data_IF_012741506206
#
_entry.id   IF_012741506206
#
_cell.length_a   1.000
_cell.length_b   1.000
_cell.length_c   1.000
_cell.angle_alpha   90.00
_cell.angle_beta   90.00
_cell.angle_gamma   90.00
#
_symmetry.space_group_name_H-M   'P 1'
#
loop_
_entity.id
_entity.type
_entity.pdbx_description
1 polymer ?
#
# COMPACT_ATOMS: atom_id res chain seq x y z
N UNK A 1 26.51 11.76 -4.22
CA UNK A 1 24.91 11.10 -4.34
C UNK A 1 24.93 9.54 -5.16
N UNK A 2 24.98 9.38 -6.16
CA UNK A 2 24.64 8.36 -7.18
C UNK A 2 25.17 6.55 -6.47
N UNK A 3 25.82 6.74 -5.63
CA UNK A 3 25.93 6.08 -4.77
C UNK A 3 25.14 5.37 -3.45
N UNK A 4 24.65 6.42 -3.11
CA UNK A 4 23.51 6.13 -1.92
C UNK A 4 22.35 5.24 -2.39
N UNK A 5 21.89 5.47 -3.63
CA UNK A 5 20.85 4.57 -3.88
C UNK A 5 20.94 3.15 -4.56
N UNK A 6 22.07 3.14 -4.75
CA UNK A 6 23.00 1.72 -4.82
C UNK A 6 21.87 0.31 -4.20
N UNK A 7 21.54 1.08 -3.20
CA UNK A 7 21.47 0.41 -1.55
C UNK A 7 20.29 0.73 -0.81
N UNK A 8 19.41 0.26 -0.06
CA UNK A 8 18.50 0.55 0.50
C UNK A 8 19.01 1.97 1.32
N UNK A 9 18.40 2.92 1.13
CA UNK A 9 18.73 4.39 1.92
C UNK A 9 17.57 4.85 3.05
N UNK A 10 17.61 4.93 4.02
CA UNK A 10 17.41 5.90 4.84
C UNK A 10 18.17 7.05 5.52
N UNK A 11 16.65 7.76 5.45
CA UNK A 11 17.13 9.06 5.66
C UNK A 11 16.50 9.57 6.77
N UNK A 12 17.20 10.30 7.74
CA UNK A 12 16.89 10.45 9.11
C UNK A 12 16.59 12.31 9.40
N UNK A 13 15.82 12.73 10.38
CA UNK A 13 16.39 14.02 11.09
C UNK A 13 15.24 14.57 11.30
N UNK A 14 15.20 15.92 12.07
CA UNK A 14 14.15 16.02 12.71
C UNK A 14 13.10 17.34 11.60
N UNK A 15 12.24 17.84 11.92
CA UNK A 15 11.62 18.20 11.20
C UNK A 15 12.12 20.00 11.03
N UNK A 16 12.03 20.40 9.35
CA UNK A 16 12.92 21.51 9.27
C UNK A 16 14.24 21.21 9.06
N UNK A 17 14.71 19.69 9.12
CA UNK A 17 16.66 19.44 9.08
C UNK A 17 16.67 19.28 7.76
N UNK A 18 16.10 19.36 6.57
CA UNK A 18 16.23 19.29 5.01
C UNK A 18 15.87 18.25 4.59
N UNK A 19 15.29 17.33 5.12
CA UNK A 19 14.90 15.87 4.55
C UNK A 19 14.28 15.84 3.27
N UNK A 20 13.26 16.59 3.37
CA UNK A 20 12.70 16.59 1.82
C UNK A 20 13.33 17.09 1.18
N UNK A 21 14.29 18.31 1.33
CA UNK A 21 15.07 19.06 0.29
C UNK A 21 16.30 17.49 -0.45
N UNK A 22 16.78 16.81 0.25
CA UNK A 22 17.45 15.23 0.19
C UNK A 22 16.46 14.43 -0.70
N UNK A 23 15.58 14.24 -0.08
CA UNK A 23 14.84 13.75 -1.01
C UNK A 23 14.50 14.13 -2.59
N UNK A 24 13.74 14.97 -2.70
CA UNK A 24 13.95 15.50 -4.42
C UNK A 24 15.00 16.38 -4.64
N UNK A 25 16.39 16.69 -3.86
CA UNK A 25 17.66 16.32 -5.04
C UNK A 25 17.81 14.99 -5.07
N UNK A 26 18.03 13.78 -4.52
CA UNK A 26 18.10 12.49 -4.31
C UNK A 26 17.17 12.25 -5.84
N UNK A 27 15.55 12.49 -6.02
CA UNK A 27 14.83 12.48 -7.18
C UNK A 27 15.92 12.76 -8.70
N UNK A 28 16.17 13.93 -8.08
CA UNK A 28 16.87 14.90 -9.39
C UNK A 28 17.86 14.08 -9.98
N UNK A 29 18.76 14.03 -9.20
CA UNK A 29 19.95 12.87 -9.83
C UNK A 29 18.91 11.44 -10.55
N UNK A 30 18.28 10.80 -9.64
CA UNK A 30 18.15 9.66 -10.56
C UNK A 30 17.31 9.83 -11.77
N UNK A 31 16.84 10.86 -11.95
CA UNK A 31 15.85 11.49 -13.13
C UNK A 31 16.56 11.56 -14.14
N UNK A 32 18.31 12.68 -13.80
CA UNK A 32 19.02 12.67 -14.95
C UNK A 32 20.11 11.64 -15.03
N UNK A 33 20.43 10.46 -14.40
CA UNK A 33 20.75 9.53 -14.68
C UNK A 33 19.92 7.92 -15.36
N UNK A 34 18.95 8.76 -15.68
CA UNK A 34 17.38 7.50 -16.64
C UNK A 34 17.40 6.71 -15.29
N UNK A 35 17.27 6.77 -14.18
CA UNK A 35 16.53 5.64 -13.58
C UNK A 35 15.00 5.68 -13.40
N UNK A 36 14.66 4.49 -13.34
CA UNK A 36 12.89 4.27 -12.99
C UNK A 36 12.91 4.63 -11.46
N UNK A 37 12.02 5.77 -11.33
CA UNK A 37 11.44 6.08 -9.66
C UNK A 37 10.36 5.16 -9.28
N UNK A 38 9.62 5.06 -8.55
CA UNK A 38 8.23 5.51 -7.67
C UNK A 38 7.93 6.05 -6.45
N UNK A 39 7.44 6.88 -6.61
CA UNK A 39 7.04 7.51 -5.41
C UNK A 39 5.79 7.28 -4.74
N UNK A 40 5.74 6.84 -3.80
CA UNK A 40 4.49 6.63 -2.93
C UNK A 40 4.59 7.79 -2.08
N UNK A 41 3.56 8.36 -2.13
CA UNK A 41 2.78 10.27 -1.77
C UNK A 41 1.63 10.17 -0.78
N UNK A 42 1.93 9.69 0.15
CA UNK A 42 0.73 9.62 0.92
C UNK A 42 0.35 11.40 1.68
N UNK A 43 1.23 12.23 0.99
CA UNK A 43 0.98 13.97 1.60
C UNK A 43 0.42 14.17 0.45
N UNK A 44 0.71 14.22 -0.39
CA UNK A 44 0.56 14.99 -1.75
C UNK A 44 1.88 15.98 -2.13
N UNK A 45 3.15 15.84 -1.47
CA UNK A 45 3.69 17.28 -1.61
C UNK A 45 4.87 16.75 -3.09
N UNK A 46 4.88 15.44 -3.60
CA UNK A 46 5.30 15.20 -4.74
C UNK A 46 4.57 15.77 -6.16
N UNK A 47 3.14 15.65 -5.93
CA UNK A 47 2.48 15.77 -7.06
C UNK A 47 3.03 17.24 -7.95
N UNK A 48 4.02 17.69 -7.74
CA UNK A 48 4.31 18.70 -8.63
C UNK A 48 5.76 18.46 -9.13
N UNK A 49 6.31 17.29 -8.84
CA UNK A 49 7.84 16.80 -8.73
C UNK A 49 8.18 17.22 -10.72
N UNK A 50 8.84 17.72 -11.39
CA UNK A 50 8.98 17.55 -12.88
C UNK A 50 9.65 16.64 -12.77
N UNK A 51 9.58 16.37 -14.33
CA UNK A 51 9.42 15.35 -15.52
C UNK A 51 9.04 14.12 -14.73
N UNK A 52 7.93 13.72 -13.81
CA UNK A 52 7.17 12.94 -13.10
C UNK A 52 5.84 12.59 -13.90
N UNK A 53 5.41 11.32 -14.27
CA UNK A 53 3.73 11.47 -14.20
C UNK A 53 3.04 10.92 -13.07
N UNK A 54 1.71 11.50 -13.16
CA UNK A 54 1.16 11.38 -11.25
C UNK A 54 0.24 11.31 -11.56
N UNK A 55 -0.25 9.95 -10.85
CA UNK A 55 -1.23 9.26 -10.37
C UNK A 55 -2.54 9.31 -9.35
N UNK A 56 -3.40 9.78 -9.02
CA UNK A 56 -3.90 10.21 -8.22
C UNK A 56 -4.94 9.93 -7.75
N UNK A 57 -5.12 8.98 -6.57
CA UNK A 57 -6.46 8.42 -6.18
C UNK A 57 -7.64 9.03 -6.05
N UNK A 58 -8.55 8.21 -6.82
CA UNK A 58 -9.95 9.09 -6.43
C UNK A 58 -10.07 10.03 -7.68
N UNK A 59 -8.74 10.47 -8.28
CA UNK A 59 -8.74 11.20 -9.54
C UNK A 59 -9.06 10.49 -10.71
N UNK A 60 -7.73 10.29 -11.28
CA UNK A 60 -7.05 10.17 -12.49
C UNK A 60 -6.79 8.22 -12.35
N UNK A 61 -6.73 8.07 -10.80
CA UNK A 61 -6.67 6.25 -10.58
C UNK A 61 -7.47 6.10 -9.59
N UNK A 62 -7.71 4.37 -10.06
CA UNK A 62 -8.17 3.82 -8.74
C UNK A 62 -7.67 2.20 -8.42
N UNK A 63 -7.51 1.70 -7.72
CA UNK A 63 -7.62 -0.18 -7.24
C UNK A 63 -9.33 -0.73 -7.39
N UNK A 64 -8.98 -2.29 -8.15
CA UNK A 64 -9.88 -2.57 -8.36
C UNK A 64 -10.17 -3.44 -6.26
N UNK A 65 -11.12 -2.93 -6.15
CA UNK A 65 -11.37 -4.06 -4.92
C UNK A 65 -10.77 -5.37 -4.27
N UNK A 66 -10.97 -6.61 -5.50
CA UNK A 66 -10.33 -8.07 -5.35
C UNK A 66 -8.94 -7.67 -5.94
N UNK A 67 -7.90 -6.63 -5.13
CA UNK A 67 -6.85 -6.69 -4.91
C UNK A 67 -6.62 -6.68 -3.67
N UNK A 68 -7.61 -7.08 -2.89
CA UNK A 68 -7.56 -6.75 -1.33
C UNK A 68 -8.22 -8.53 -1.20
N UNK A 69 -7.68 -9.14 -0.31
CA UNK A 69 -8.21 -10.32 0.51
C UNK A 69 -9.54 -9.80 0.99
N UNK A 70 -10.59 -10.45 1.89
CA UNK A 70 -11.25 -9.79 2.50
C UNK A 70 -11.26 -9.29 3.62
N UNK A 71 -10.13 -9.81 4.14
CA UNK A 71 -9.41 -9.80 5.76
C UNK A 71 -8.83 -8.48 5.50
N UNK A 72 -8.32 -8.48 4.22
CA UNK A 72 -6.87 -7.19 3.93
C UNK A 72 -7.95 -5.81 3.66
N UNK A 73 -9.29 -5.96 3.34
CA UNK A 73 -9.94 -4.87 2.94
C UNK A 73 -10.84 -4.63 4.49
N UNK A 74 -11.22 -5.59 5.39
CA UNK A 74 -11.70 -5.73 6.84
C UNK A 74 -10.84 -4.90 8.07
N UNK A 75 -9.55 -4.85 7.48
CA UNK A 75 -8.64 -4.95 8.30
C UNK A 75 -7.96 -3.35 7.85
N UNK A 76 -8.22 -3.04 6.50
CA UNK A 76 -7.41 -1.20 5.97
C UNK A 76 -9.28 -0.75 6.15
N UNK A 77 -10.54 -1.62 6.67
CA UNK A 77 -11.39 -0.08 7.10
C UNK A 77 -11.03 -0.37 8.58
N UNK A 78 -10.45 -0.08 9.12
CA UNK A 78 -10.07 -0.21 10.39
C UNK A 78 -11.09 -1.24 11.59
N UNK A 79 -11.94 -2.31 10.82
CA UNK A 79 -13.01 -2.58 11.15
C UNK A 79 -13.09 -4.05 12.30
N UNK A 80 -13.50 -4.53 12.95
CA UNK A 80 -13.36 -5.78 13.98
C UNK A 80 -14.24 -6.81 13.59
N UNK A 81 -13.88 -7.88 13.13
CA UNK A 81 -14.93 -8.79 12.58
C UNK A 81 -14.23 -9.77 13.37
N UNK A 82 -15.57 -10.80 13.87
CA UNK A 82 -14.74 -12.08 14.59
C UNK A 82 -14.61 -13.22 13.49
N UNK A 83 -14.68 -14.39 13.99
CA UNK A 83 -13.79 -15.48 12.75
C UNK A 83 -14.89 -15.59 12.21
N UNK A 84 -15.97 -16.17 12.32
CA UNK A 84 -17.54 -16.15 11.57
C UNK A 84 -17.52 -15.06 10.68
N UNK A 85 -17.64 -14.02 10.89
CA UNK A 85 -18.12 -13.39 9.97
C UNK A 85 -16.99 -12.85 9.30
N UNK A 86 -15.45 -12.52 9.61
CA UNK A 86 -14.45 -13.06 8.56
C UNK A 86 -14.65 -13.50 7.43
N UNK A 87 -15.18 -14.91 7.60
CA UNK A 87 -14.99 -16.06 7.10
C UNK A 87 -16.43 -16.00 5.80
N UNK A 88 -17.44 -15.53 6.50
CA UNK A 88 -18.86 -14.93 5.62
C UNK A 88 -18.12 -13.78 4.52
N UNK A 89 -17.15 -13.02 5.04
CA UNK A 89 -16.76 -12.06 4.35
C UNK A 89 -16.01 -12.80 2.96
N UNK A 90 -15.51 -13.77 2.93
CA UNK A 90 -14.53 -13.99 2.27
C UNK A 90 -15.50 -15.05 1.27
N UNK A 91 -16.42 -15.42 1.77
CA UNK A 91 -17.52 -15.73 1.06
C UNK A 91 -18.57 -14.54 0.26
N UNK A 92 -18.56 -14.14 0.49
CA UNK A 92 -19.29 -12.73 0.17
C UNK A 92 -18.54 -12.04 -1.06
N UNK A 93 -17.27 -12.11 -0.91
CA UNK A 93 -16.21 -11.30 -1.99
C UNK A 93 -16.40 -12.22 -2.55
N UNK A 94 -16.01 -13.74 -2.67
CA UNK A 94 -16.33 -14.32 -4.22
C UNK A 94 -17.32 -14.58 -4.45
N UNK A 95 -18.99 -14.88 -3.81
CA UNK A 95 -19.73 -14.62 -4.66
C UNK A 95 -20.60 -13.44 -5.25
N UNK A 96 -19.68 -12.11 -4.52
CA UNK A 96 -19.95 -10.73 -5.78
C UNK A 96 -19.13 -11.15 -6.99
N UNK A 97 -17.41 -11.52 -7.33
CA UNK A 97 -16.85 -11.69 -7.72
C UNK A 97 -17.15 -13.29 -8.70
N UNK A 98 -18.15 -13.78 -8.86
CA UNK A 98 -18.65 -14.33 -9.65
C UNK A 98 -19.79 -13.99 -10.09
N UNK A 99 -21.18 -13.30 -9.30
CA UNK A 99 -21.82 -12.42 -9.96
C UNK A 99 -21.62 -10.96 -10.98
N UNK A 100 -20.34 -10.62 -10.88
CA UNK A 100 -19.59 -9.34 -11.62
C UNK A 100 -19.21 -9.96 -12.87
N UNK A 101 -17.90 -11.19 -12.82
CA UNK A 101 -17.29 -11.31 -14.32
C UNK A 101 -17.44 -12.61 -14.27
N UNK A 102 -17.83 -13.69 -13.83
CA UNK A 102 -18.77 -14.85 -14.50
C UNK A 102 -20.32 -14.87 -15.37
N UNK A 103 -21.02 -14.31 -13.93
CA UNK A 103 -22.32 -13.88 -14.50
C UNK A 103 -22.79 -12.54 -15.33
N UNK A 104 -21.34 -11.94 -15.42
CA UNK A 104 -21.81 -10.59 -15.48
C UNK A 104 -23.09 -9.62 -15.92
N UNK A 105 -23.66 -9.86 -14.10
CA UNK A 105 -25.13 -9.07 -14.09
C UNK A 105 -25.12 -8.68 -12.54
N UNK A 106 -25.40 -7.57 -12.49
CA UNK A 106 -25.46 -6.45 -11.76
C UNK A 106 -26.26 -6.79 -10.18
N UNK A 107 -25.68 -6.91 -8.58
CA UNK A 107 -26.40 -6.81 -8.07
C UNK A 107 -25.71 -8.05 -6.94
N UNK A 108 -26.25 -8.72 -5.51
CA UNK A 108 -25.64 -9.60 -4.92
C UNK A 108 -25.91 -11.15 -5.73
N UNK A 109 -25.11 -11.91 -5.67
CA UNK A 109 -25.53 -13.18 -5.76
C UNK A 109 -26.24 -13.81 -4.93
N UNK A 110 -27.37 -13.94 -5.30
CA UNK A 110 -28.37 -15.20 -4.40
C UNK A 110 -28.12 -15.87 -3.82
N UNK A 111 -28.50 -16.37 -2.63
CA UNK A 111 -27.92 -17.98 -2.67
C UNK A 111 -29.13 -18.63 -2.35
N UNK A 112 -30.06 -18.07 -1.47
CA UNK A 112 -31.74 -18.86 -1.44
C UNK A 112 -31.91 -19.50 -2.58
N UNK A 113 -32.10 -21.04 -2.55
CA UNK A 113 -32.55 -21.91 -3.53
C UNK A 113 -31.56 -22.23 -4.74
N UNK A 114 -30.05 -21.37 -4.49
CA UNK A 114 -28.85 -21.63 -5.44
C UNK A 114 -28.72 -23.46 -5.14
N UNK A 115 -28.63 -24.16 -5.66
CA UNK A 115 -27.51 -25.32 -5.98
C UNK A 115 -26.46 -25.32 -5.40
N UNK A 116 -26.32 -26.19 -4.20
CA UNK A 116 -24.35 -25.92 -4.20
C UNK A 116 -23.73 -26.85 -5.64
N UNK A 117 -23.87 -27.32 -6.08
CA UNK A 117 -23.19 -28.10 -7.14
C UNK A 117 -22.68 -26.80 -7.87
N UNK A 118 -23.96 -26.42 -8.42
CA UNK A 118 -23.55 -25.09 -9.58
C UNK A 118 -22.71 -23.84 -8.70
N UNK A 119 -22.79 -23.19 -7.42
CA UNK A 119 -21.77 -22.34 -7.16
C UNK A 119 -20.62 -22.82 -7.02
N UNK A 120 -20.27 -24.33 -6.51
CA UNK A 120 -19.05 -25.12 -6.26
C UNK A 120 -18.26 -24.93 -7.86
N UNK A 121 -19.36 -25.35 -9.05
CA UNK A 121 -18.99 -25.11 -10.58
C UNK A 121 -18.65 -23.55 -10.45
N UNK A 122 -18.82 -22.59 -10.61
CA UNK A 122 -18.67 -21.08 -10.50
C UNK A 122 -17.80 -20.34 -9.77
N UNK A 123 -17.61 -21.53 -8.49
CA UNK A 123 -16.72 -20.93 -7.57
C UNK A 123 -14.64 -21.33 -8.50
N UNK A 124 -15.26 -22.88 -8.90
CA UNK A 124 -14.06 -23.18 -9.36
C UNK A 124 -13.09 -22.52 -10.47
N UNK A 125 -14.23 -21.59 -11.47
CA UNK A 125 -14.40 -21.33 -12.83
C UNK A 125 -13.36 -19.71 -12.09
N UNK A 126 -13.22 -19.04 -11.05
CA UNK A 126 -12.92 -18.13 -10.20
C UNK A 126 -11.89 -17.87 -10.64
N UNK A 127 -11.05 -17.64 -11.36
CA UNK A 127 -9.15 -17.15 -11.22
C UNK A 127 -8.64 -16.05 -10.92
N UNK A 128 -7.67 -15.74 -10.92
CA UNK A 128 -7.09 -14.90 -10.37
C UNK A 128 -7.27 -13.37 -10.96
N UNK A 129 -7.92 -13.65 -12.20
CA UNK A 129 -7.95 -12.48 -13.33
C UNK A 129 -9.36 -11.40 -12.57
N UNK A 130 -10.23 -12.37 -11.95
CA UNK A 130 -11.44 -12.07 -11.50
C UNK A 130 -11.10 -11.12 -10.19
N UNK A 131 -11.18 -9.59 -10.36
CA UNK A 131 -10.67 -8.87 -9.18
C UNK A 131 -11.73 -7.77 -9.76
N UNK A 132 -12.61 -7.39 -10.45
CA UNK A 132 -13.88 -6.16 -10.57
C UNK A 132 -14.89 -6.76 -10.06
N UNK A 133 -15.73 -6.07 -8.65
CA UNK A 133 -16.65 -6.11 -8.03
C UNK A 133 -17.37 -4.60 -7.51
N UNK A 134 -18.41 -4.60 -7.23
CA UNK A 134 -18.94 -3.35 -6.48
C UNK A 134 -18.87 -3.24 -5.05
N UNK A 135 -17.81 -3.46 -4.46
CA UNK A 135 -17.38 -3.56 -2.77
C UNK A 135 -18.70 -2.41 -2.00
N UNK A 136 -19.20 -1.69 -2.80
CA UNK A 136 -20.55 -1.25 -2.03
C UNK A 136 -21.41 -2.68 -1.89
N UNK A 137 -21.79 -3.46 -2.74
CA UNK A 137 -23.00 -4.50 -2.52
C UNK A 137 -22.44 -5.37 -1.21
N UNK A 138 -21.31 -5.38 -0.71
CA UNK A 138 -20.34 -6.70 0.30
C UNK A 138 -21.12 -6.22 1.46
N UNK A 139 -21.62 -5.25 2.34
CA UNK A 139 -22.86 -5.29 3.31
C UNK A 139 -23.90 -6.24 3.02
N UNK A 140 -24.58 -6.58 1.62
CA UNK A 140 -26.20 -6.90 1.11
C UNK A 140 -25.50 -7.98 0.91
N UNK A 141 -24.66 -8.85 0.27
CA UNK A 141 -23.84 -10.15 0.35
C UNK A 141 -23.51 -10.54 1.47
N UNK A 142 -23.33 -10.08 2.21
CA UNK A 142 -23.13 -10.58 3.61
C UNK A 142 -24.42 -10.90 4.21
N UNK A 143 -25.40 -10.38 4.15
CA UNK A 143 -26.70 -10.62 4.51
C UNK A 143 -27.11 -12.20 3.58
N UNK A 144 -27.17 -12.17 2.11
CA UNK A 144 -26.81 -13.34 1.66
C UNK A 144 -26.41 -14.64 2.21
N UNK A 145 -24.77 -14.55 2.50
CA UNK A 145 -23.82 -15.55 3.34
C UNK A 145 -24.83 -16.38 4.41
N UNK A 146 -26.31 -15.57 5.23
CA UNK A 146 -26.39 -16.09 6.68
C UNK A 146 -27.87 -16.80 6.12
N UNK A 147 -27.28 -17.87 5.31
CA UNK A 147 -28.91 -19.00 4.78
C UNK A 147 -29.27 -20.12 5.54
N UNK A 148 -30.13 -20.63 5.56
CA UNK A 148 -30.21 -21.93 6.12
C UNK A 148 -31.52 -22.47 5.14
N UNK A 149 -31.50 -24.03 5.55
CA UNK A 149 -32.33 -24.72 4.96
C UNK A 149 -34.07 -24.89 6.17
N UNK A 150 -34.72 -25.08 5.56
CA UNK A 150 -36.17 -25.31 6.05
C UNK A 150 -35.89 -26.04 7.54
N UNK A 151 -36.68 -25.14 8.39
CA UNK A 151 -36.34 -26.78 9.90
C UNK A 151 -37.21 -27.83 9.64
N UNK A 152 -38.06 -28.22 8.59
CA UNK A 152 -39.30 -28.79 8.27
C UNK A 152 -39.08 -29.92 7.48
N UNK A 153 -39.91 -30.92 7.11
CA UNK A 153 -39.63 -31.78 5.76
C UNK A 153 -39.39 -31.29 4.70
N UNK A 154 -39.22 -29.53 3.96
CA UNK A 154 -39.36 -28.91 3.04
C UNK A 154 -37.95 -28.86 2.98
N UNK A 155 -37.06 -29.13 3.78
CA UNK A 155 -35.49 -29.39 3.92
C UNK A 155 -35.11 -29.71 2.69
N UNK A 156 -34.05 -28.98 2.00
CA UNK A 156 -33.68 -29.34 0.63
C UNK A 156 -32.20 -29.17 1.11
N UNK A 157 -31.39 -30.01 1.22
CA UNK A 157 -29.88 -29.61 1.53
C UNK A 157 -28.46 -30.31 0.47
N UNK A 158 -29.43 -30.41 -0.97
CA UNK A 158 -28.78 -29.65 -2.08
C UNK A 158 -28.58 -28.32 -2.37
N UNK A 159 -29.60 -27.36 -1.92
CA UNK A 159 -29.20 -26.34 -1.51
C UNK A 159 -28.56 -25.54 -0.70
N UNK A 160 -27.82 -24.50 -1.11
CA UNK A 160 -26.68 -23.30 -0.16
C UNK A 160 -27.63 -22.61 1.04
N UNK A 161 -29.30 -22.68 0.68
CA UNK A 161 -29.77 -21.91 1.74
C UNK A 161 -31.66 -21.96 1.34
N UNK A 162 -32.31 -21.76 2.35
CA UNK A 162 -33.72 -21.54 1.73
C UNK A 162 -34.57 -20.42 2.07
N UNK A 163 -34.10 -20.08 3.01
CA UNK A 163 -34.58 -18.95 4.29
C UNK A 163 -33.41 -18.31 4.86
N UNK A 164 -33.68 -16.99 5.29
CA UNK A 164 -32.36 -16.77 6.17
C UNK A 164 -32.31 -16.74 7.32
N UNK A 165 -31.06 -16.60 7.69
CA UNK A 165 -31.15 -17.09 9.06
C UNK A 165 -30.97 -15.84 10.18
N UNK A 166 -31.65 -14.94 10.19
CA UNK A 166 -31.96 -13.84 10.84
C UNK A 166 -32.39 -13.89 12.39
N UNK A 167 -31.55 -14.61 13.14
CA UNK A 167 -30.78 -14.50 14.27
C UNK A 167 -29.32 -13.99 14.17
N UNK A 168 -28.63 -15.34 13.15
CA UNK A 168 -27.23 -14.84 12.99
C UNK A 168 -27.28 -13.27 12.66
N UNK A 169 -27.71 -12.59 11.40
CA UNK A 169 -28.36 -11.26 10.72
C UNK A 169 -28.79 -10.34 11.77
N UNK A 170 -29.25 -10.97 12.52
CA UNK A 170 -29.28 -9.68 13.75
C UNK A 170 -28.47 -9.59 14.77
N UNK A 171 -27.79 -10.91 15.29
CA UNK A 171 -26.42 -10.80 16.15
C UNK A 171 -25.17 -10.01 15.31
N UNK A 172 -25.06 -10.07 14.28
CA UNK A 172 -23.99 -9.20 13.31
C UNK A 172 -24.47 -7.68 12.78
N UNK A 173 -26.12 -7.64 12.92
CA UNK A 173 -26.58 -6.40 12.12
C UNK A 173 -25.45 -5.12 12.70
N UNK A 174 -25.03 -4.71 13.75
CA UNK A 174 -23.93 -3.83 13.93
C UNK A 174 -22.58 -3.59 13.34
N UNK A 175 -22.06 -4.66 13.03
CA UNK A 175 -20.81 -4.82 12.12
C UNK A 175 -21.11 -5.03 10.74
N UNK A 176 -22.45 -5.32 10.08
CA UNK A 176 -22.73 -5.22 8.63
C UNK A 176 -23.24 -3.33 8.34
N UNK A 177 -23.51 -2.71 9.28
CA UNK A 177 -24.09 -1.84 9.35
C UNK A 177 -22.61 -0.37 9.32
N UNK A 178 -21.40 -1.03 10.11
CA UNK A 178 -20.54 -0.12 10.49
C UNK A 178 -19.78 -0.21 9.12
N UNK A 179 -20.06 -1.74 8.27
CA UNK A 179 -18.99 -2.32 7.21
C UNK A 179 -19.78 -0.94 6.09
N UNK A 180 -21.06 -0.98 6.18
CA UNK A 180 -21.96 -0.39 5.10
C UNK A 180 -21.43 1.28 4.95
N UNK A 181 -21.13 2.06 6.32
CA UNK A 181 -20.97 3.37 6.76
C UNK A 181 -19.53 3.30 5.89
N UNK A 182 -18.71 2.70 6.55
CA UNK A 182 -17.60 2.85 6.18
C UNK A 182 -17.13 2.60 4.70
N UNK A 183 -17.50 1.69 4.04
CA UNK A 183 -17.84 1.78 2.65
C UNK A 183 -18.23 2.62 1.98
N UNK A 184 -19.15 3.52 2.46
CA UNK A 184 -20.22 4.81 2.10
C UNK A 184 -18.84 6.11 2.02
N UNK A 185 -18.07 5.65 2.88
CA UNK A 185 -17.39 7.00 3.42
C UNK A 185 -16.07 7.62 1.90
N UNK A 186 -15.77 8.87 1.77
CA UNK A 186 -15.57 9.49 0.45
C UNK A 186 -14.02 8.96 0.17
N UNK A 187 -13.14 8.28 1.25
CA UNK A 187 -11.81 8.02 0.74
C UNK A 187 -11.58 7.14 0.39
N UNK A 188 -12.59 5.96 1.03
CA UNK A 188 -12.98 4.40 0.24
C UNK A 188 -13.59 4.21 -1.19
N UNK A 189 -14.66 5.24 -1.29
CA UNK A 189 -14.96 5.39 -2.59
C UNK A 189 -14.41 5.97 -3.64
N UNK A 190 -13.10 7.11 -2.80
CA UNK A 190 -12.22 7.43 -4.44
C UNK A 190 -11.07 6.40 -4.85
N UNK A 191 -11.12 5.61 -3.34
CA UNK A 191 -9.93 4.32 -3.41
C UNK A 191 -10.68 3.33 -4.46
N UNK A 192 -11.54 3.10 -4.38
CA UNK A 192 -12.03 1.85 -5.50
C UNK A 192 -12.71 2.80 -6.73
N UNK A 193 -12.91 3.91 -6.84
CA UNK A 193 -12.91 4.62 -8.46
C UNK A 193 -14.76 4.44 -8.08
N UNK A 194 -15.31 4.43 -7.60
CA UNK A 194 -17.52 4.35 -7.22
C UNK A 194 -17.12 5.73 -6.75
N UNK A 195 -16.73 6.55 -7.38
CA UNK A 195 -17.30 8.05 -7.74
C UNK A 195 -16.65 8.26 -8.83
N UNK A 196 -17.42 8.51 -9.85
CA UNK A 196 -17.23 9.24 -11.64
C UNK A 196 -17.59 10.71 -11.48
N UNK A 197 -16.78 11.38 -11.86
CA UNK A 197 -17.44 12.74 -12.78
C UNK A 197 -17.26 12.36 -13.90
N UNK A 198 -18.84 12.90 -14.88
CA UNK A 198 -18.86 13.18 -16.46
C UNK A 198 -17.40 13.30 -17.19
N UNK A 199 -17.12 12.72 -18.12
CA UNK A 199 -15.54 12.93 -19.05
C UNK A 199 -14.43 12.59 -18.29
N UNK A 200 -13.85 12.09 -16.86
CA UNK A 200 -13.31 11.83 -16.21
C UNK A 200 -12.68 10.40 -16.60
N UNK A 201 -11.69 10.03 -17.14
CA UNK A 201 -10.90 8.60 -17.24
C UNK A 201 -10.22 8.42 -16.31
N UNK A 202 -10.53 7.33 -15.54
CA UNK A 202 -9.71 6.56 -14.29
C UNK A 202 -8.62 5.27 -15.25
N UNK A 203 -7.72 4.96 -14.82
CA UNK A 203 -6.75 4.37 -14.88
C UNK A 203 -6.49 3.05 -13.61
N UNK A 204 -6.45 1.79 -14.08
CA UNK A 204 -6.66 0.88 -12.45
C UNK A 204 -4.98 0.96 -12.63
N UNK A 205 -4.64 0.97 -11.26
CA UNK A 205 -3.44 1.60 -10.70
C UNK A 205 -1.92 0.39 -10.25
N UNK A 206 -2.86 -0.95 -10.89
CA UNK A 206 -2.41 -2.18 -10.75
C UNK A 206 -1.51 -2.26 -12.34
N UNK A 207 -2.48 -1.90 -12.95
CA UNK A 207 -1.96 -1.43 -14.95
C UNK A 207 -0.72 -0.82 -14.84
N UNK A 208 -1.41 0.54 -14.10
CA UNK A 208 -0.62 1.06 -14.08
C UNK A 208 1.27 0.83 -13.73
N UNK A 209 1.07 0.53 -12.87
CA UNK A 209 2.60 -0.39 -11.70
C UNK A 209 3.10 -1.05 -12.48
N UNK A 210 2.60 -2.24 -13.13
CA UNK A 210 3.08 -3.30 -14.55
C UNK A 210 3.62 -3.02 -15.07
N UNK A 211 2.88 -2.08 -16.00
CA UNK A 211 3.56 -1.26 -17.56
C UNK A 211 4.79 0.05 -16.83
N UNK A 212 4.83 0.30 -16.09
CA UNK A 212 6.15 1.10 -15.19
C UNK A 212 7.49 0.09 -15.12
N UNK A 213 7.26 -1.13 -14.40
CA UNK A 213 7.89 -1.73 -14.04
C UNK A 213 8.26 -2.87 -15.36
N UNK A 214 7.66 -2.77 -15.90
CA UNK A 214 8.18 -3.97 -17.23
C UNK A 214 8.79 -3.29 -18.38
N UNK A 215 8.71 -1.81 -18.78
CA UNK A 215 9.17 -1.36 -19.59
C UNK A 215 9.62 0.32 -18.98
N UNK A 216 11.26 0.48 -19.71
CA UNK A 216 11.57 1.64 -19.46
C UNK A 216 10.84 2.83 -20.05
N UNK A 217 9.92 4.19 -19.58
CA UNK A 217 9.08 4.81 -19.67
C UNK A 217 10.19 6.20 -19.79
N UNK A 218 9.20 6.94 -20.52
CA UNK A 218 9.79 7.84 -20.82
C UNK A 218 10.05 9.09 -19.76
N UNK A 219 9.10 8.63 -18.69
CA UNK A 219 8.68 9.68 -17.62
C UNK A 219 10.02 8.52 -16.85
N UNK A 220 10.66 9.16 -15.85
CA UNK A 220 11.42 8.30 -15.32
C UNK A 220 10.92 8.09 -13.72
N UNK A 221 10.11 9.00 -13.67
CA UNK A 221 9.25 8.86 -11.92
C UNK A 221 7.77 8.87 -12.59
N UNK A 222 7.66 8.00 -11.48
CA UNK A 222 5.69 7.53 -11.20
C UNK A 222 5.53 7.86 -9.98
N UNK A 223 4.66 9.14 -9.77
CA UNK A 223 4.29 9.55 -8.43
C UNK A 223 2.94 8.96 -8.53
N UNK A 224 2.69 8.10 -7.31
CA UNK A 224 1.41 7.66 -7.01
C UNK A 224 0.85 8.85 -5.33
N UNK A 225 0.05 9.25 -5.65
CA UNK A 225 -0.69 9.93 -4.71
C UNK A 225 -1.75 9.23 -4.36
N UNK A 226 -1.57 9.25 -2.62
CA UNK A 226 -2.31 8.55 -1.73
C UNK A 226 -2.94 9.60 -0.86
N UNK A 227 -3.24 10.93 -0.62
CA UNK A 227 -3.44 12.01 -0.43
C UNK A 227 -5.09 11.93 -0.05
N UNK A 228 -5.14 11.52 -0.82
CA UNK A 228 -6.70 11.45 -0.86
C UNK A 228 -7.54 9.96 0.30
N UNK A 229 -6.61 9.75 1.16
CA UNK A 229 -6.72 8.67 2.50
C UNK A 229 -6.10 9.14 3.11
N UNK A 230 -5.59 10.22 3.24
CA UNK A 230 -5.04 11.00 4.89
C UNK A 230 -6.00 10.81 5.83
N UNK A 231 -7.39 10.97 5.93
CA UNK A 231 -8.44 10.75 7.18
C UNK A 231 -8.49 9.38 7.18
N UNK A 232 -7.87 8.36 6.59
CA UNK A 232 -7.86 7.25 6.99
C UNK A 232 -6.94 6.27 6.79
N UNK A 233 -5.79 6.23 7.92
CA UNK A 233 -4.81 5.86 8.06
C UNK A 233 -4.34 4.86 8.70
N UNK A 234 -5.06 3.81 8.35
CA UNK A 234 -4.91 2.18 8.16
C UNK A 234 -5.47 2.08 6.80
N UNK A 235 -6.38 2.26 6.43
CA UNK A 235 -6.19 2.08 5.00
C UNK A 235 -5.28 2.80 3.98
N UNK A 236 -4.28 3.89 4.28
CA UNK A 236 -3.90 4.40 3.34
C UNK A 236 -2.02 3.03 3.58
N UNK A 237 -2.18 2.79 4.82
CA UNK A 237 -0.84 2.07 5.25
C UNK A 237 -1.09 0.84 4.42
N UNK A 238 -2.80 0.33 4.48
CA UNK A 238 -3.29 -1.33 3.76
C UNK A 238 -2.59 -1.27 2.62
N UNK A 239 -3.25 -0.10 1.77
CA UNK A 239 -2.89 0.18 0.25
C UNK A 239 -1.38 0.18 0.08
N UNK A 240 -0.29 1.17 0.99
CA UNK A 240 1.02 1.52 0.79
C UNK A 240 2.09 -0.36 0.69
N UNK A 241 1.44 -1.30 1.66
CA UNK A 241 1.73 -2.15 2.07
C UNK A 241 1.57 -2.99 0.99
N UNK A 242 0.43 -3.03 0.20
CA UNK A 242 -0.25 -3.58 -0.69
C UNK A 242 0.46 -3.15 -2.29
N UNK A 243 0.88 -2.01 -2.66
CA UNK A 243 1.08 -1.85 -3.88
C UNK A 243 2.75 -2.08 -3.42
N UNK A 244 3.43 -2.12 -2.05
CA UNK A 244 4.77 -2.72 -2.41
C UNK A 244 4.98 -4.05 -2.56
N UNK A 245 3.88 -4.80 -2.50
CA UNK A 245 3.66 -6.11 -2.50
C UNK A 245 3.64 -6.25 -3.86
N UNK A 246 2.99 -5.85 -4.66
CA UNK A 246 2.65 -5.87 -6.09
C UNK A 246 4.10 -5.70 -7.07
N UNK A 247 4.78 -4.63 -6.76
CA UNK A 247 6.01 -4.02 -6.84
C UNK A 247 6.92 -5.30 -6.81
N UNK A 248 7.20 -5.59 -5.77
CA UNK A 248 7.93 -7.23 -5.42
C UNK A 248 7.97 -7.86 -6.20
N UNK A 249 6.58 -8.66 -6.49
CA UNK A 249 5.89 -9.71 -6.86
C UNK A 249 6.20 -9.56 -8.31
N UNK A 250 5.98 -8.60 -9.15
CA UNK A 250 6.00 -8.49 -10.57
C UNK A 250 7.14 -8.44 -10.64
N UNK A 251 7.94 -8.20 -10.12
CA UNK A 251 10.12 -7.67 -10.50
C UNK A 251 10.40 -9.18 -10.24
N UNK A 252 9.69 -9.62 -8.88
CA UNK A 252 10.61 -11.47 -8.97
C UNK A 252 10.09 -12.51 -10.46
N UNK A 253 8.76 -11.86 -10.51
CA UNK A 253 8.02 -12.77 -11.92
C UNK A 253 8.44 -12.88 -13.15
N UNK A 254 8.29 -11.62 -13.27
CA UNK A 254 8.98 -10.73 -14.54
C UNK A 254 10.52 -9.75 -14.10
N UNK A 255 11.49 -10.33 -14.54
CA UNK A 255 12.83 -9.52 -14.50
C UNK A 255 12.93 -9.01 -15.51
N UNK A 256 13.05 -7.45 -15.43
CA UNK A 256 13.45 -6.34 -15.90
C UNK A 256 14.59 -5.99 -15.51
N UNK A 257 15.63 -5.47 -16.83
CA UNK A 257 17.07 -5.64 -16.61
C UNK A 257 17.55 -4.25 -16.22
N UNK A 258 16.63 -3.20 -15.40
CA UNK A 258 16.40 -1.67 -15.08
C UNK A 258 16.01 -1.99 -13.69
N UNK A 259 17.04 -1.34 -12.75
CA UNK A 259 17.14 -0.64 -11.01
C UNK A 259 15.80 0.10 -10.81
N UNK A 260 14.81 -0.47 -10.22
CA UNK A 260 13.66 0.39 -9.60
C UNK A 260 13.84 1.40 -8.26
N UNK A 261 14.17 2.42 -8.18
CA UNK A 261 14.39 3.09 -6.99
C UNK A 261 12.71 3.27 -6.35
N UNK A 262 12.47 3.10 -5.15
CA UNK A 262 11.12 3.00 -4.45
C UNK A 262 10.80 4.05 -3.41
N UNK A 263 10.50 5.69 -3.57
CA UNK A 263 11.05 6.72 -2.31
C UNK A 263 9.47 6.59 -1.34
N UNK A 264 9.13 6.68 -0.22
CA UNK A 264 8.40 6.74 0.71
C UNK A 264 8.65 8.07 2.06
N UNK A 265 7.85 8.79 2.10
CA UNK A 265 8.28 9.35 2.54
C UNK A 265 7.44 9.13 4.28
N UNK A 266 8.26 9.96 5.27
CA UNK A 266 7.07 9.54 6.66
C UNK A 266 6.70 8.06 6.99
N UNK A 267 7.89 7.11 7.05
CA UNK A 267 7.81 5.95 6.47
C UNK A 267 7.26 4.96 8.11
N UNK A 268 7.84 5.97 8.87
CA UNK A 268 6.47 5.13 10.06
C UNK A 268 5.70 5.21 10.27
N UNK A 269 4.78 6.15 9.81
CA UNK A 269 3.05 6.19 9.66
C UNK A 269 2.75 5.07 9.44
N UNK A 270 3.53 3.89 8.23
CA UNK A 270 2.49 3.13 7.35
C UNK A 270 3.28 1.74 7.87
N UNK A 271 3.89 1.77 8.74
CA UNK A 271 4.36 0.41 9.74
C UNK A 271 3.61 0.26 10.44
N UNK A 272 3.09 -1.04 10.94
CA UNK A 272 2.55 -1.83 12.09
C UNK A 272 3.57 -1.44 13.12
N UNK A 273 3.10 -1.40 14.64
CA UNK A 273 3.73 -1.42 15.95
C UNK A 273 3.86 -3.00 16.24
N UNK A 274 3.37 -4.06 15.85
CA UNK A 274 4.26 -5.24 16.16
C UNK A 274 4.87 -6.27 15.58
N UNK A 275 6.05 -7.28 15.75
CA UNK A 275 7.21 -7.65 14.79
C UNK A 275 5.99 -8.68 14.08
N UNK A 276 4.83 -9.89 14.45
CA UNK A 276 4.47 -10.82 13.84
C UNK A 276 4.03 -9.67 12.18
N UNK A 277 2.66 -8.51 12.64
CA UNK A 277 2.38 -7.66 11.41
C UNK A 277 3.36 -7.36 10.45
N UNK A 278 4.73 -6.97 11.04
CA UNK A 278 5.91 -6.43 9.93
C UNK A 278 6.63 -7.24 9.47
N UNK A 279 6.05 -8.50 9.41
CA UNK A 279 6.68 -9.90 8.29
C UNK A 279 5.95 -9.73 6.98
N UNK A 280 4.57 -9.37 7.55
CA UNK A 280 3.73 -9.24 6.80
C UNK A 280 3.41 -7.89 5.85
N UNK A 281 4.12 -6.74 6.15
CA UNK A 281 3.95 -5.94 5.73
C UNK A 281 5.06 -5.81 4.52
N UNK A 282 4.24 -5.25 3.64
CA UNK A 282 4.84 -4.91 1.44
C UNK A 282 6.29 -4.18 1.62
N UNK A 283 6.54 -3.14 2.82
CA UNK A 283 8.10 -2.26 2.85
C UNK A 283 8.66 -3.12 3.40
N UNK A 284 8.54 -4.25 4.73
CA UNK A 284 9.53 -5.20 5.07
C UNK A 284 9.98 -6.09 4.30
N UNK A 285 8.68 -6.56 3.12
CA UNK A 285 9.16 -7.83 2.37
C UNK A 285 9.97 -6.96 1.45
N UNK A 286 10.11 -5.84 0.71
CA UNK A 286 10.65 -5.20 -0.32
C UNK A 286 12.26 -4.79 0.14
N UNK A 287 12.37 -4.51 1.07
CA UNK A 287 13.51 -4.52 2.05
C UNK A 287 14.31 -5.42 2.18
N UNK A 288 13.39 -6.63 2.41
CA UNK A 288 14.74 -8.19 2.46
C UNK A 288 14.84 -8.84 1.44
N UNK A 289 13.88 -8.74 0.34
CA UNK A 289 13.95 -9.45 -0.97
C UNK A 289 14.33 -8.54 -2.40
N UNK A 290 13.85 -7.13 -1.62
CA UNK A 290 13.95 -6.26 -3.41
C UNK A 290 15.29 -6.13 -3.64
N UNK A 291 16.16 -6.04 -3.11
CA UNK A 291 17.81 -6.26 -3.73
C UNK A 291 18.05 -7.44 -4.99
N UNK A 292 17.65 -8.78 -4.90
CA UNK A 292 17.51 -9.67 -5.89
C UNK A 292 16.24 -9.23 -6.83
N UNK A 293 15.34 -8.71 -7.07
CA UNK A 293 14.72 -7.88 -7.81
C UNK A 293 14.91 -7.20 -8.70
N UNK A 294 16.23 -6.15 -8.08
CA UNK A 294 16.42 -4.62 -9.03
C UNK A 294 15.58 -3.94 -7.83
N UNK A 295 15.16 -4.25 -6.76
CA UNK A 295 14.46 -2.76 -6.24
C UNK A 295 15.54 -2.58 -5.05
N UNK A 296 15.66 -1.01 -4.78
CA UNK A 296 16.29 -0.18 -4.03
C UNK A 296 15.24 1.02 -3.19
N UNK A 297 15.40 0.86 -1.90
CA UNK A 297 14.35 1.80 -1.00
C UNK A 297 14.84 2.37 -0.77
N UNK A 298 14.33 3.85 -0.92
CA UNK A 298 14.35 5.17 0.34
C UNK A 298 13.38 5.85 1.00
N UNK A 299 13.69 5.39 2.26
CA UNK A 299 12.75 5.50 3.49
C UNK A 299 13.34 7.00 3.86
N UNK A 300 12.34 7.96 4.44
CA UNK A 300 12.53 9.21 5.55
C UNK A 300 11.90 9.17 7.07
N UNK A 301 12.42 9.31 7.69
CA UNK A 301 11.28 9.53 8.85
C UNK A 301 11.94 10.51 9.71
N UNK A 302 11.29 11.33 10.86
CA UNK A 302 11.73 12.00 11.97
C UNK A 302 12.57 11.64 13.22
N UNK A 303 12.16 10.45 13.22
CA UNK A 303 13.15 9.48 14.36
C UNK A 303 13.58 8.20 13.87
N UNK A 304 14.60 7.71 13.99
CA UNK A 304 14.98 6.45 13.44
C UNK A 304 14.28 5.16 14.93
N UNK A 305 14.18 5.99 16.17
CA UNK A 305 13.32 5.14 16.92
C UNK A 305 12.08 4.93 16.57
N UNK A 306 11.19 5.63 15.75
CA UNK A 306 10.25 5.29 15.02
C UNK A 306 9.96 4.24 14.20
N UNK A 307 11.19 3.72 13.87
CA UNK A 307 11.43 2.60 12.91
C UNK A 307 11.46 1.14 13.78
N UNK A 308 11.24 -0.09 13.98
CA UNK A 308 11.50 -1.07 14.09
C UNK A 308 12.99 -1.55 13.96
N UNK A 309 13.70 -2.03 15.08
CA UNK A 309 15.31 -2.14 14.70
C UNK A 309 15.55 -3.18 13.45
N UNK A 310 14.73 -4.00 13.52
CA UNK A 310 14.36 -5.02 12.47
C UNK A 310 14.30 -4.87 11.38
N UNK A 311 13.72 -3.43 10.99
CA UNK A 311 13.74 -2.80 9.94
C UNK A 311 14.79 -1.86 9.29
N UNK A 312 15.23 -1.01 10.33
CA UNK A 312 16.19 -0.17 10.42
C UNK A 312 17.48 -0.87 10.21
N UNK A 313 17.86 -2.03 10.31
CA UNK A 313 19.21 -2.99 10.04
C UNK A 313 18.96 -3.38 8.62
N UNK A 314 17.84 -3.19 8.13
CA UNK A 314 17.83 -3.27 6.36
C UNK A 314 18.67 -2.21 5.80
N UNK A 315 19.11 -1.09 6.05
CA UNK A 315 19.63 0.05 5.39
C UNK A 315 21.15 0.07 5.62
N UNK A 316 21.58 -0.62 4.98
CA UNK A 316 23.15 -0.31 4.63
C UNK A 316 23.59 1.20 4.60
N UNK A 317 22.57 1.99 3.89
CA UNK A 317 23.22 3.56 3.46
C UNK A 317 22.39 4.54 4.47
N UNK A 318 22.79 5.56 5.34
CA UNK A 318 22.35 6.42 5.78
C UNK A 318 22.22 7.39 5.16
N UNK A 319 20.97 8.79 5.34
CA UNK A 319 21.99 10.19 5.47
C UNK A 319 21.07 10.61 6.61
N UNK A 320 21.70 11.04 7.49
CA UNK A 320 21.72 11.34 8.39
C UNK A 320 21.52 13.07 8.97
N UNK A 321 20.50 13.54 8.82
CA UNK A 321 20.64 15.49 9.26
C UNK A 321 20.65 15.55 10.64
N UNK A 322 20.16 16.31 11.28
CA UNK A 322 20.43 16.83 12.70
C UNK A 322 19.33 16.03 13.63
N UNK A 323 19.56 15.53 14.72
CA UNK A 323 19.10 14.90 15.38
C UNK A 323 19.34 15.55 16.39
N UNK A 324 18.71 15.69 17.92
CA UNK A 324 19.32 16.19 18.99
C UNK A 324 19.05 14.91 19.97
N UNK A 325 18.98 13.87 19.91
CA UNK A 325 18.72 12.95 20.91
C UNK A 325 19.67 12.08 20.60
N UNK A 326 20.55 11.75 21.38
CA UNK A 326 21.59 10.71 21.87
C UNK A 326 21.45 9.52 21.80
N UNK A 327 19.90 8.96 21.86
CA UNK A 327 19.22 7.71 21.84
C UNK A 327 18.80 7.42 20.58
N UNK A 328 18.41 8.47 19.97
CA UNK A 328 18.09 8.56 18.73
C UNK A 328 19.27 8.16 17.65
N UNK A 329 20.23 8.93 17.66
CA UNK A 329 21.54 8.98 17.35
C UNK A 329 22.30 7.31 17.42
N UNK A 330 22.26 6.91 18.34
CA UNK A 330 22.48 5.55 18.81
C UNK A 330 22.19 4.33 18.79
N UNK A 331 20.91 4.46 18.19
CA UNK A 331 19.86 3.77 17.75
C UNK A 331 20.62 3.72 16.23
N UNK A 332 21.23 4.48 15.26
CA UNK A 332 21.54 4.46 14.07
C UNK A 332 23.13 3.06 14.27
N UNK A 333 23.56 2.75 15.55
CA UNK A 333 25.07 2.12 15.16
C UNK A 333 26.05 2.87 14.68
N UNK A 334 25.53 4.61 14.74
CA UNK A 334 26.87 5.42 14.33
C UNK A 334 28.23 5.26 15.41
N UNK A 335 28.98 5.17 15.04
CA UNK A 335 30.62 5.80 16.11
C UNK A 335 30.21 6.96 17.10
N UNK A 336 30.76 6.54 18.27
CA UNK A 336 30.32 7.20 19.76
C UNK A 336 30.89 9.06 18.73
N UNK A 337 31.57 9.07 17.75
CA UNK A 337 32.40 10.44 17.62
C UNK A 337 31.90 11.29 16.59
N UNK A 338 30.29 10.48 15.95
CA UNK A 338 29.47 11.08 15.26
C UNK A 338 28.25 11.72 16.03
N UNK A 339 28.20 11.26 17.08
CA UNK A 339 27.20 12.01 18.13
C UNK A 339 26.93 13.24 18.07
N UNK A 340 28.40 13.99 18.56
CA UNK A 340 28.68 15.39 18.56
C UNK A 340 28.50 16.21 17.21
N UNK A 341 29.05 15.18 16.59
CA UNK A 341 28.56 15.74 14.74
C UNK A 341 27.15 15.82 14.35
N UNK A 342 26.54 15.06 14.67
CA UNK A 342 25.17 14.39 13.94
C UNK A 342 24.42 15.83 15.18
N UNK A 343 24.58 16.19 15.79
CA UNK A 343 23.84 16.93 16.66
C UNK A 343 24.51 18.70 16.65
N UNK A 344 25.37 18.99 16.04
CA UNK A 344 25.77 20.07 15.25
C UNK A 344 25.49 20.13 14.12
N UNK A 345 24.90 19.63 13.35
CA UNK A 345 24.58 19.93 12.04
C UNK A 345 23.35 21.44 11.71
N UNK A 346 24.00 21.77 10.68
CA UNK A 346 22.94 23.03 10.15
C UNK A 346 21.66 22.40 9.32
N UNK A 347 21.05 23.26 9.18
CA UNK A 347 19.58 23.19 8.30
C UNK A 347 20.23 23.16 6.79
N UNK A 348 20.02 21.99 6.42
CA UNK A 348 20.73 21.32 5.30
C UNK A 348 22.31 20.43 4.85
N UNK A 349 22.39 20.32 6.17
CA UNK A 349 23.74 19.63 5.93
C UNK A 349 23.42 18.06 6.89
N UNK A 350 23.84 17.19 6.32
CA UNK A 350 24.00 15.70 6.47
C UNK A 350 25.27 15.04 6.66
N UNK A 351 25.30 13.95 7.14
CA UNK A 351 26.36 13.01 7.43
C UNK A 351 25.68 11.39 6.30
N UNK A 352 26.88 11.51 5.46
CA UNK A 352 26.46 10.12 4.63
C UNK A 352 27.49 9.01 5.47
N UNK A 353 26.56 7.90 5.14
CA UNK A 353 26.94 6.24 5.77
C UNK A 353 26.78 5.91 4.69
N UNK A 354 28.10 4.95 4.53
CA UNK A 354 27.78 4.38 3.14
C UNK A 354 28.57 2.81 3.63
N UNK A 355 27.90 1.86 3.14
CA UNK A 355 28.32 0.25 3.38
C UNK A 355 30.07 0.59 2.95
N UNK A 356 31.00 0.09 4.18
CA UNK A 356 32.59 0.26 3.87
C UNK A 356 33.24 1.21 3.54
N UNK A 357 32.88 2.56 3.72
CA UNK A 357 33.12 3.40 3.59
C UNK A 357 33.22 4.77 5.10
N UNK A 358 34.18 5.52 5.22
CA UNK A 358 34.17 6.87 6.57
C UNK A 358 33.31 7.17 6.03
N UNK A 359 31.79 7.63 7.30
CA UNK A 359 31.31 8.78 7.41
C UNK A 359 31.50 9.96 6.70
N UNK A 360 30.90 11.19 6.45
CA UNK A 360 31.20 12.53 5.90
C UNK A 360 30.03 13.26 6.25
N UNK A 361 30.44 14.99 6.56
CA UNK A 361 29.51 15.91 6.55
C UNK A 361 30.01 16.40 4.93
N UNK A 362 28.46 16.41 4.08
CA UNK A 362 28.28 17.64 2.81
C UNK A 362 27.55 18.10 3.44
N UNK A 363 27.24 19.65 2.59
CA UNK A 363 26.03 20.44 2.53
C UNK A 363 24.92 19.47 1.82
N UNK A 364 24.32 19.45 1.74
CA UNK A 364 22.68 19.06 0.35
C UNK A 364 22.45 20.40 -0.28
N UNK A 365 23.05 19.84 -2.01
CA UNK A 365 22.41 20.82 -2.68
C UNK A 365 20.99 20.81 -2.99
N UNK A 366 20.23 22.00 -3.68
CA UNK A 366 19.15 22.51 -3.94
C UNK A 366 18.74 21.40 -4.77
N UNK A 367 17.55 20.72 -5.27
CA UNK A 367 17.67 20.01 -7.08
C UNK A 367 17.67 21.18 -7.98
N UNK A 368 18.12 20.55 -9.31
CA UNK A 368 18.47 21.78 -10.03
C UNK A 368 17.31 22.51 -10.56
N UNK A 369 16.06 22.05 -10.62
CA UNK A 369 14.57 23.20 -10.88
C UNK A 369 14.84 24.07 -9.57
N UNK A 370 15.02 23.94 -8.56
CA UNK A 370 15.16 24.68 -7.25
C UNK A 370 16.07 26.07 -6.92
N UNK A 371 17.27 25.97 -8.44
CA UNK A 371 18.50 26.11 -8.42
C UNK A 371 18.68 27.76 -8.97
N UNK A 372 17.43 27.91 -9.34
CA UNK A 372 17.30 29.09 -10.39
C UNK A 372 16.51 30.34 -9.78
#
# INVERSE_FOLDING_TARGET
MNKLTERHLLIVGQTGSGKTTSTLTILDQLQTNAQANIVLDPTGEYAQLPNAIVYRLGENAYLEPGEFSASQLIDALGLKFDSQLKMAAVFAVNDLKIQNNLLNQPGCYVRISQPINTHQHEAEQLGRWAKSYDVQLLPDQLIEEFVIPYADQRADYHLMGQQYDHKLIAAEWSSIIQLRESLASLPVRKLFGSISQPGQVKTELNFVLQMFLDQRSAHKTLVIDLSALKTLAIGQRAVISLLMKRILERRLTHAADFPVNIVIDEAHRYLPAGEFSLAENGIFQVLREGRKAGLNVVLTTQSPLDLPAKLRSQFPNLLVHHLASPEEISSLNLDQQLVSTVSGLGIGQAIVCLLNQSPRVIDVPLPSWQSN
#
